data_IF_893561795712
#
_entry.id   IF_893561795712
#
_cell.length_a   1.000
_cell.length_b   1.000
_cell.length_c   1.000
_cell.angle_alpha   90.00
_cell.angle_beta   90.00
_cell.angle_gamma   90.00
#
_symmetry.space_group_name_H-M   'P 1'
#
loop_
_entity.id
_entity.type
_entity.pdbx_description
1 polymer ?
#
# COMPACT_ATOMS: atom_id res chain seq x y z
N UNK A 1 -4.59 0.53 28.12
CA UNK A 1 -4.27 0.17 27.74
C UNK A 1 -4.38 -0.46 26.64
N UNK A 2 -4.46 -0.26 26.23
CA UNK A 2 -4.31 -1.21 25.30
C UNK A 2 -3.32 -0.86 24.04
N UNK A 3 -2.92 -1.85 23.55
CA UNK A 3 -2.23 -1.78 22.25
C UNK A 3 -2.61 -2.01 20.89
N UNK A 4 -4.07 -1.73 21.00
CA UNK A 4 -4.91 -2.23 19.73
C UNK A 4 -4.33 -1.39 18.84
N UNK A 5 -3.73 -0.24 18.79
CA UNK A 5 -3.57 0.73 17.92
C UNK A 5 -2.23 0.52 17.18
N UNK A 6 -1.61 -0.74 17.71
CA UNK A 6 -0.18 -0.92 16.48
C UNK A 6 -0.96 -1.09 15.21
N UNK A 7 -0.18 -0.50 14.01
CA UNK A 7 -1.00 -0.94 12.96
C UNK A 7 0.34 -1.59 12.47
N UNK A 8 -0.44 -3.08 11.79
CA UNK A 8 0.67 -4.02 11.39
C UNK A 8 1.30 -4.12 9.94
N UNK A 9 2.08 -4.02 9.26
CA UNK A 9 1.84 -3.74 7.60
C UNK A 9 2.93 -4.61 7.01
N UNK A 10 2.56 -4.96 5.90
CA UNK A 10 3.12 -5.68 5.08
C UNK A 10 4.24 -4.92 4.18
N UNK A 11 5.07 -4.89 3.59
CA UNK A 11 6.28 -4.24 2.67
C UNK A 11 6.71 -5.16 1.39
N UNK A 12 6.05 -5.00 0.09
CA UNK A 12 6.82 -5.75 -0.63
C UNK A 12 7.18 -4.87 -1.59
N UNK A 13 8.17 -4.80 -1.96
CA UNK A 13 9.45 -4.17 -2.90
C UNK A 13 10.49 -5.36 -3.57
N UNK A 14 10.63 -5.29 -4.60
CA UNK A 14 11.97 -5.74 -5.08
C UNK A 14 12.94 -5.64 -4.92
N UNK A 15 13.39 -4.76 -4.48
CA UNK A 15 14.75 -3.95 -4.65
C UNK A 15 14.82 -3.83 -3.26
N UNK A 16 15.73 -4.97 -2.47
CA UNK A 16 15.94 -5.07 -1.30
C UNK A 16 17.20 -4.20 0.03
N UNK A 17 17.39 -3.48 -0.95
CA UNK A 17 18.12 -1.74 -0.25
C UNK A 17 17.05 -0.92 -0.01
N UNK A 18 16.23 -0.65 -1.00
CA UNK A 18 15.24 0.31 -1.12
C UNK A 18 14.43 -0.23 0.03
N UNK A 19 13.47 -1.33 -0.12
CA UNK A 19 12.70 -2.21 0.80
C UNK A 19 12.65 -1.99 2.23
N UNK A 20 14.71 -1.66 2.86
CA UNK A 20 15.29 -2.01 4.00
C UNK A 20 14.70 -0.45 4.49
N UNK A 21 14.68 0.48 3.73
CA UNK A 21 14.92 2.25 3.94
C UNK A 21 13.41 2.08 4.03
N UNK A 22 12.50 1.39 3.50
CA UNK A 22 11.16 1.77 3.79
C UNK A 22 10.94 1.13 5.22
N UNK A 23 11.57 0.27 5.37
CA UNK A 23 10.80 -0.62 6.65
C UNK A 23 11.25 0.18 7.34
N UNK A 24 12.50 0.74 7.78
CA UNK A 24 12.85 1.49 9.00
C UNK A 24 12.39 2.72 9.24
N UNK A 25 11.55 3.21 8.13
CA UNK A 25 10.92 4.52 7.99
C UNK A 25 9.77 3.98 8.66
N UNK A 26 8.85 3.56 8.55
CA UNK A 26 7.84 2.40 9.20
C UNK A 26 8.14 2.26 10.09
N UNK A 27 8.95 1.60 11.14
CA UNK A 27 9.30 1.17 12.19
C UNK A 27 9.62 2.18 12.93
N UNK A 28 10.54 3.46 12.49
CA UNK A 28 10.72 4.44 13.36
C UNK A 28 9.39 5.25 13.45
N UNK A 29 7.89 5.26 12.61
CA UNK A 29 6.87 6.13 12.52
C UNK A 29 5.84 5.25 13.76
N UNK A 30 6.37 3.96 14.50
CA UNK A 30 5.44 3.13 15.39
C UNK A 30 4.92 2.02 14.85
N UNK A 31 4.71 1.77 13.74
CA UNK A 31 4.30 0.31 12.49
C UNK A 31 4.89 -0.89 12.70
N UNK A 32 4.37 -1.79 12.81
CA UNK A 32 4.85 -3.14 12.92
C UNK A 32 4.89 -3.72 11.92
N UNK A 33 5.93 -4.06 11.05
CA UNK A 33 6.45 -5.10 9.92
C UNK A 33 6.34 -6.22 10.35
N UNK A 34 4.80 -6.98 9.50
CA UNK A 34 4.33 -8.16 10.27
C UNK A 34 5.09 -9.37 8.80
N UNK A 35 5.33 -8.69 7.86
CA UNK A 35 6.59 -9.30 7.14
C UNK A 35 6.57 -7.86 5.62
N UNK A 36 7.51 -8.85 5.30
CA UNK A 36 8.62 -8.33 3.86
C UNK A 36 8.65 -8.99 3.09
N UNK A 37 8.46 -9.00 1.21
CA UNK A 37 8.40 -9.61 0.00
C UNK A 37 9.42 -9.14 -1.05
N UNK A 38 9.76 -9.93 -1.76
CA UNK A 38 10.05 -9.17 -2.78
C UNK A 38 9.29 -9.18 -3.97
N UNK A 39 8.05 -10.21 -4.19
CA UNK A 39 7.22 -9.81 -5.18
C UNK A 39 5.96 -10.22 -4.70
N UNK A 40 4.92 -10.76 -5.22
CA UNK A 40 3.61 -11.14 -4.94
C UNK A 40 3.43 -12.21 -4.77
N UNK A 41 4.27 -13.23 -5.55
CA UNK A 41 4.19 -14.50 -4.77
C UNK A 41 4.66 -15.20 -3.21
N UNK A 42 5.65 -14.05 -3.07
CA UNK A 42 6.56 -14.48 -1.40
C UNK A 42 5.07 -13.91 -0.45
N UNK A 43 4.56 -12.52 -1.25
CA UNK A 43 4.14 -11.80 -0.01
C UNK A 43 2.81 -13.25 0.40
N UNK A 44 1.91 -13.61 -1.15
CA UNK A 44 1.02 -14.47 -0.83
C UNK A 44 1.28 -15.67 0.24
N UNK A 45 2.69 -16.23 0.14
CA UNK A 45 3.15 -17.15 1.01
C UNK A 45 3.43 -16.55 2.13
N UNK A 46 3.48 -15.45 2.42
CA UNK A 46 3.73 -14.71 3.62
C UNK A 46 2.34 -14.52 4.27
N UNK A 47 1.28 -14.30 3.54
CA UNK A 47 0.06 -14.20 3.84
C UNK A 47 -0.34 -15.41 4.76
N UNK A 48 0.32 -16.65 3.85
CA UNK A 48 -0.55 -18.12 4.60
C UNK A 48 0.24 -17.94 5.51
N UNK A 49 1.55 -17.76 5.98
CA UNK A 49 2.03 -18.32 7.62
C UNK A 49 1.91 -17.22 8.56
N UNK A 50 1.83 -15.73 7.92
CA UNK A 50 2.03 -14.87 8.50
C UNK A 50 0.48 -14.11 9.60
N UNK A 51 0.20 -13.97 8.41
CA UNK A 51 -1.44 -13.54 8.62
C UNK A 51 -1.46 -12.04 7.01
N UNK A 52 -3.16 -11.54 7.65
CA UNK A 52 -3.25 -10.83 6.65
C UNK A 52 -2.81 -9.02 7.48
N UNK A 53 -1.94 -8.22 6.85
CA UNK A 53 -1.45 -7.01 7.62
C UNK A 53 -3.20 -6.21 7.31
N UNK A 54 -2.70 -5.04 8.30
CA UNK A 54 -3.57 -4.29 8.78
C UNK A 54 -3.56 -3.37 7.00
N UNK A 55 -2.25 -3.40 6.50
CA UNK A 55 -1.73 -2.57 5.27
C UNK A 55 -0.82 -3.04 4.48
N UNK A 56 -0.59 -2.85 3.53
CA UNK A 56 0.13 -3.79 2.46
C UNK A 56 0.47 -2.71 1.55
N UNK A 57 1.61 -2.31 1.62
CA UNK A 57 2.48 -1.38 0.56
C UNK A 57 3.28 -2.22 -0.31
N UNK A 58 2.51 -1.93 -1.48
CA UNK A 58 3.26 -2.44 -2.60
C UNK A 58 4.14 -1.30 -3.55
N UNK A 59 5.31 -1.44 -3.89
CA UNK A 59 6.16 -0.65 -4.47
C UNK A 59 6.47 -0.77 -5.85
N UNK A 60 5.88 0.28 -6.79
CA UNK A 60 5.74 0.05 -7.97
C UNK A 60 5.30 -1.04 -8.69
N UNK A 61 5.35 -1.92 -8.12
CA UNK A 61 4.46 -3.31 -9.27
C UNK A 61 3.09 -3.82 -9.16
N UNK A 62 2.26 -2.73 -10.09
CA UNK A 62 1.25 -3.39 -10.17
C UNK A 62 0.57 -4.70 -10.55
N UNK A 63 1.15 -5.50 -11.05
CA UNK A 63 1.03 -7.01 -11.14
C UNK A 63 1.09 -7.47 -9.66
N UNK A 64 1.61 -7.11 -8.61
CA UNK A 64 1.42 -7.66 -7.61
C UNK A 64 0.19 -7.54 -6.71
N UNK A 65 -0.09 -5.63 -7.14
CA UNK A 65 -1.29 -5.30 -6.43
C UNK A 65 -2.27 -5.97 -6.93
N UNK A 66 -2.57 -6.46 -7.98
CA UNK A 66 -3.64 -6.92 -9.05
C UNK A 66 -3.63 -8.35 -8.01
N UNK A 67 -2.54 -9.23 -8.52
CA UNK A 67 -2.83 -10.72 -7.92
C UNK A 67 -3.38 -10.62 -6.29
N UNK A 68 -2.30 -9.76 -5.44
CA UNK A 68 -3.00 -9.76 -4.29
C UNK A 68 -4.77 -9.54 -3.87
N UNK A 69 -5.06 -8.58 -4.60
CA UNK A 69 -6.50 -8.39 -5.15
C UNK A 69 -7.23 -9.26 -5.32
N UNK A 70 -6.68 -10.23 -6.37
CA UNK A 70 -7.34 -10.88 -6.78
C UNK A 70 -7.81 -12.24 -5.71
N UNK A 71 -6.56 -12.47 -4.72
CA UNK A 71 -6.67 -13.60 -3.71
C UNK A 71 -7.17 -13.18 -2.70
N UNK A 72 -7.16 -11.95 -2.14
CA UNK A 72 -7.48 -11.64 -0.83
C UNK A 72 -8.33 -10.32 -1.00
N UNK A 73 -9.54 -10.18 -1.70
CA UNK A 73 -10.49 -8.89 -2.03
C UNK A 73 -10.46 -7.74 -1.00
N UNK A 74 -10.22 -8.03 0.58
CA UNK A 74 -10.56 -6.90 1.35
C UNK A 74 -9.41 -6.65 1.90
N UNK A 75 -8.12 -7.14 1.13
CA UNK A 75 -6.78 -6.44 1.75
C UNK A 75 -6.42 -5.11 1.67
N UNK A 76 -6.30 -4.23 2.48
CA UNK A 76 -5.66 -3.04 2.27
C UNK A 76 -4.85 -2.98 1.49
N UNK A 77 -4.84 -2.20 -0.04
CA UNK A 77 -3.40 -2.16 -0.48
C UNK A 77 -3.28 -0.62 -0.78
N UNK A 78 -1.48 -0.42 -0.45
CA UNK A 78 -1.29 1.64 -0.97
C UNK A 78 -0.22 0.86 -1.77
N UNK A 79 0.02 1.63 -2.71
CA UNK A 79 0.63 1.50 -3.79
C UNK A 79 1.25 3.36 -3.41
N UNK A 80 2.55 2.54 -3.59
CA UNK A 80 3.67 3.65 -3.75
C UNK A 80 4.78 3.71 -5.19
N UNK A 81 4.61 4.77 -5.66
CA UNK A 81 5.14 4.80 -7.18
C UNK A 81 5.43 6.24 -7.35
N UNK A 82 6.25 6.15 -8.97
CA UNK A 82 6.57 7.36 -9.25
C UNK A 82 5.59 7.59 -10.65
N UNK A 83 4.83 6.47 -10.98
CA UNK A 83 3.63 7.05 -11.96
C UNK A 83 2.82 8.13 -11.70
N UNK A 84 2.33 8.53 -12.06
CA UNK A 84 0.60 8.93 -12.16
C UNK A 84 0.48 9.17 -13.50
N UNK A 85 0.13 8.44 -14.11
CA UNK A 85 -0.06 8.52 -15.54
C UNK A 85 -1.44 7.75 -14.82
N UNK A 86 -2.30 8.76 -15.80
CA UNK A 86 -4.43 8.23 -15.32
C UNK A 86 -4.66 6.90 -15.88
N UNK A 87 -4.09 6.45 -16.93
CA UNK A 87 -4.32 4.84 -16.91
C UNK A 87 -3.99 4.05 -16.13
N UNK A 88 -2.93 4.56 -15.63
CA UNK A 88 -2.23 3.31 -14.52
C UNK A 88 -2.72 3.22 -13.33
N UNK A 89 -2.71 4.70 -12.68
CA UNK A 89 -4.14 4.86 -11.86
C UNK A 89 -5.31 4.58 -11.80
N UNK A 90 -5.96 4.89 -12.78
CA UNK A 90 -7.30 3.99 -13.12
C UNK A 90 -7.00 2.55 -13.15
N UNK A 91 -6.40 1.74 -13.59
CA UNK A 91 -6.12 0.44 -13.83
C UNK A 91 -6.03 -0.12 -12.03
N UNK A 92 -5.23 0.71 -11.46
CA UNK A 92 -4.74 0.30 -9.73
C UNK A 92 -6.54 0.37 -9.25
N UNK A 93 -7.13 1.46 -9.62
CA UNK A 93 -8.59 1.25 -8.98
C UNK A 93 -9.28 0.42 -9.03
N UNK A 94 -9.01 0.48 -10.55
CA UNK A 94 -9.92 -0.93 -10.70
C UNK A 94 -9.72 -1.81 -9.85
N UNK A 95 -8.75 -2.61 -9.92
CA UNK A 95 -8.12 -3.53 -9.11
C UNK A 95 -8.79 -3.80 -7.55
N UNK A 96 -8.48 -2.16 -7.30
CA UNK A 96 -9.15 -1.94 -5.68
C UNK A 96 -8.31 -1.71 -4.39
N UNK A 97 -7.65 -1.11 -5.20
CA UNK A 97 -6.60 -0.16 -4.11
C UNK A 97 -7.16 0.60 -3.96
N UNK A 98 -6.91 1.07 -2.06
CA UNK A 98 -7.51 2.08 -1.79
C UNK A 98 -6.75 3.39 -1.08
N UNK A 99 -5.61 3.27 -1.77
CA UNK A 99 -4.25 4.52 -1.91
C UNK A 99 -3.07 4.51 -2.57
N UNK A 100 -2.88 5.48 -2.99
CA UNK A 100 -1.73 5.84 -4.05
C UNK A 100 -0.99 6.64 -3.66
N UNK A 101 0.34 6.40 -3.31
CA UNK A 101 0.75 7.92 -2.74
C UNK A 101 2.43 8.00 -4.08
N UNK A 102 2.73 8.98 -4.53
CA UNK A 102 3.52 9.54 -5.50
C UNK A 102 4.70 9.75 -4.45
N UNK A 103 5.84 8.85 -4.78
CA UNK A 103 7.27 8.79 -4.20
C UNK A 103 7.67 10.28 -4.09
N UNK A 104 7.69 10.78 -5.06
CA UNK A 104 8.58 12.25 -4.92
C UNK A 104 7.59 13.23 -4.37
N UNK A 105 6.54 12.84 -3.32
CA UNK A 105 5.80 13.75 -2.48
C UNK A 105 6.94 13.80 -1.40
N UNK A 106 6.16 14.57 -0.35
CA UNK A 106 6.80 14.73 1.12
C UNK A 106 6.81 13.11 1.65
N UNK A 107 7.69 13.00 1.99
CA UNK A 107 8.48 11.50 2.42
C UNK A 107 7.55 11.12 3.57
N UNK A 108 7.01 11.98 4.62
CA UNK A 108 5.82 11.76 5.76
C UNK A 108 4.29 11.20 5.20
N UNK A 109 3.94 11.53 4.14
CA UNK A 109 2.87 11.41 2.88
C UNK A 109 2.49 9.97 3.37
N UNK A 110 3.45 9.28 3.16
CA UNK A 110 3.18 7.66 3.43
C UNK A 110 2.70 7.07 4.42
N UNK A 111 3.09 7.64 5.46
CA UNK A 111 2.81 7.49 7.30
C UNK A 111 0.91 7.81 7.30
N UNK A 112 0.63 8.84 6.58
CA UNK A 112 -0.42 9.74 6.87
C UNK A 112 -1.13 8.41 5.94
N UNK A 113 -0.58 7.86 4.86
CA UNK A 113 -1.63 7.40 4.27
C UNK A 113 -2.18 5.83 4.89
N UNK A 114 -1.28 4.78 5.22
CA UNK A 114 -1.14 4.13 5.90
C UNK A 114 -2.14 4.37 7.07
N UNK A 115 -2.02 4.93 7.73
CA UNK A 115 -3.02 5.45 8.85
C UNK A 115 -4.48 5.70 8.71
N UNK A 116 -4.44 6.43 7.71
CA UNK A 116 -5.71 6.70 6.72
C UNK A 116 -6.51 5.03 6.32
N UNK A 117 -5.61 4.54 5.35
CA UNK A 117 -6.14 3.15 5.40
C UNK A 117 -6.55 2.01 6.51
N UNK A 118 -5.71 2.08 7.40
CA UNK A 118 -5.73 1.82 8.52
C UNK A 118 -7.45 1.68 9.17
N UNK A 119 -7.85 2.66 9.32
CA UNK A 119 -8.84 3.95 9.47
C UNK A 119 -10.01 3.48 8.65
N UNK A 120 -9.77 3.13 7.89
CA UNK A 120 -11.10 2.79 6.63
C UNK A 120 -11.46 3.81 6.07
N UNK A 121 -10.25 4.44 5.67
CA UNK A 121 -10.06 5.80 4.75
C UNK A 121 -9.69 5.30 3.49
N UNK A 122 -10.04 6.32 2.45
CA UNK A 122 -9.13 6.21 0.79
C UNK A 122 -7.58 6.94 1.48
N UNK A 123 -7.05 6.83 0.43
CA UNK A 123 -5.51 8.07 0.60
C UNK A 123 -5.12 8.43 -0.74
N UNK A 124 -5.21 9.17 -1.78
CA UNK A 124 -4.32 9.86 -2.82
C UNK A 124 -3.57 10.66 -2.93
N UNK A 125 -2.27 11.06 -3.12
CA UNK A 125 -1.62 12.38 -3.28
C UNK A 125 -2.52 13.10 -4.43
N UNK A 126 -1.46 14.61 -3.64
CA UNK A 126 -2.31 15.58 -4.63
C UNK A 126 -2.58 15.52 -6.33
N UNK A 127 -1.47 14.78 -6.89
CA UNK A 127 -1.20 14.57 -8.24
C UNK A 127 -2.21 13.70 -8.55
N UNK A 128 -2.87 12.57 -7.51
CA UNK A 128 -3.67 11.10 -8.08
C UNK A 128 -5.33 11.37 -7.74
N UNK A 129 -5.66 12.61 -6.40
CA UNK A 129 -6.90 12.55 -6.03
C UNK A 129 -7.80 13.11 -6.99
N UNK A 130 -7.26 13.43 -7.98
CA UNK A 130 -8.58 14.23 -9.13
C UNK A 130 -9.02 13.30 -10.02
N UNK A 131 -7.91 12.21 -10.36
CA UNK A 131 -8.06 10.81 -10.94
C UNK A 131 -9.21 9.98 -10.52
N UNK A 132 -8.75 9.81 -8.87
CA UNK A 132 -9.43 8.84 -7.96
C UNK A 132 -10.86 9.67 -8.08
N UNK A 133 -11.05 10.94 -7.80
CA UNK A 133 -12.12 11.62 -7.79
C UNK A 133 -13.35 11.11 -8.38
N UNK A 134 -12.71 11.42 -9.66
CA UNK A 134 -13.68 11.31 -11.30
C UNK A 134 -13.76 9.79 -10.89
N UNK A 135 -13.02 8.55 -11.04
CA UNK A 135 -13.06 7.33 -11.00
C UNK A 135 -14.04 7.23 -10.23
N UNK A 136 -14.15 7.59 -9.03
CA UNK A 136 -15.11 7.04 -8.16
C UNK A 136 -16.62 7.78 -8.12
N UNK A 137 -16.61 9.20 -8.75
CA UNK A 137 -17.70 9.39 -9.24
C UNK A 137 -18.36 8.95 -10.22
N UNK A 138 -17.93 8.04 -11.43
CA UNK A 138 -18.50 7.22 -12.33
C UNK A 138 -18.97 5.79 -11.73
N UNK A 139 -18.84 5.39 -10.84
CA UNK A 139 -18.64 4.02 -9.81
C UNK A 139 -20.54 4.00 -9.90
#
# INVERSE_FOLDING_TARGET
MSNDNIIQIAVIDGNAQLRDMSVKQFTDAGFTVLFQADNGLQALERITSDGLPDVCIVEEDFATAKLLLEKHPDLKVLISSMDDNEKSVTDMLKAGVLGYVLKYADPDEIITAVKALNGERKYFSMGISGIAAEYFAEQ
#
